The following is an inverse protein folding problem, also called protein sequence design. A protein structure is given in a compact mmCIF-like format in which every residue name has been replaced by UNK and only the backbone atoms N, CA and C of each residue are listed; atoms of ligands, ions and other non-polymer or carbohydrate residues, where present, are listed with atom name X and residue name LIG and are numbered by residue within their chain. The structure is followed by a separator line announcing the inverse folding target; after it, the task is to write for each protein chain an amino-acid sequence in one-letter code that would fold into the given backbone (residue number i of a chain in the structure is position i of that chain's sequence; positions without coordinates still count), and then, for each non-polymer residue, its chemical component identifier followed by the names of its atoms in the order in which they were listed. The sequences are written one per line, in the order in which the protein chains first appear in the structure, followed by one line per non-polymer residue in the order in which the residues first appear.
data_IF_370670747075
#
_entry.id   IF_370670747075
#
_cell.length_a   1.000
_cell.length_b   1.000
_cell.length_c   1.000
_cell.angle_alpha   90.00
_cell.angle_beta   90.00
_cell.angle_gamma   90.00
#
_symmetry.space_group_name_H-M   'P 1'
#
loop_
_entity.id
_entity.type
_entity.pdbx_description
1 polymer ?
#
# COMPACT_ATOMS: atom_id res chain seq x y z
N UNK A 1 1.63 -0.64 10.61
CA UNK A 1 1.64 -0.37 9.57
C UNK A 1 0.26 -0.70 9.15
N UNK A 2 0.15 0.35 8.14
CA UNK A 2 -1.63 0.41 6.89
C UNK A 2 -1.15 -0.32 5.80
N UNK A 3 -2.27 -1.57 5.55
CA UNK A 3 -1.95 -2.14 4.24
C UNK A 3 -3.75 -1.64 4.20
N UNK A 4 -3.41 -1.03 2.85
CA UNK A 4 -4.58 -0.34 2.31
C UNK A 4 -4.75 -1.08 0.35
N UNK A 5 -5.87 -1.23 -0.40
CA UNK A 5 -6.27 -1.15 -1.51
C UNK A 5 -7.80 -1.73 -1.72
N UNK A 6 -8.22 -1.74 -3.29
CA UNK A 6 -9.46 -1.81 -3.39
C UNK A 6 -9.66 -3.07 -4.20
N UNK A 7 -9.46 -3.94 -3.45
CA UNK A 7 -9.43 -5.58 -4.13
C UNK A 7 -9.94 -6.72 -3.66
N UNK A 8 -10.84 -7.52 -4.47
CA UNK A 8 -10.98 -8.84 -3.25
C UNK A 8 -9.42 -9.18 -3.07
N UNK A 9 -9.34 -9.60 -1.48
CA UNK A 9 -8.32 -10.27 -1.25
C UNK A 9 -7.68 -11.24 -2.15
N UNK A 10 -6.37 -11.29 -2.57
CA UNK A 10 -6.00 -12.26 -3.19
C UNK A 10 -4.44 -13.09 -2.59
N UNK A 11 -3.90 -13.87 -3.24
CA UNK A 11 -2.76 -14.75 -2.46
C UNK A 11 -1.56 -13.97 -2.26
N UNK A 12 -1.11 -12.71 -3.10
CA UNK A 12 0.08 -11.86 -2.84
C UNK A 12 -0.11 -11.03 -1.74
N UNK A 13 -1.25 -10.32 -1.07
CA UNK A 13 -1.64 -9.72 -0.28
C UNK A 13 -1.66 -10.70 0.82
N UNK A 14 -2.33 -11.82 0.92
CA UNK A 14 -1.76 -12.82 2.07
C UNK A 14 -0.33 -13.26 2.31
N UNK A 15 0.20 -13.52 1.42
CA UNK A 15 1.77 -13.57 1.72
C UNK A 15 2.20 -12.71 2.35
N UNK A 16 1.99 -11.26 1.48
CA UNK A 16 2.81 -9.95 2.54
C UNK A 16 2.79 -9.95 3.51
N UNK A 17 1.25 -10.20 4.12
CA UNK A 17 0.90 -9.77 5.67
C UNK A 17 1.39 -10.79 5.99
N UNK A 18 1.26 -11.75 5.67
CA UNK A 18 1.51 -13.27 6.18
C UNK A 18 3.88 -13.28 7.35
N UNK A 19 4.35 -13.03 5.87
CA UNK A 19 5.67 -12.05 6.52
C UNK A 19 5.59 -11.06 7.15
N UNK A 20 5.09 -10.06 6.82
CA UNK A 20 5.20 -8.39 8.16
C UNK A 20 4.75 -9.39 9.47
N UNK A 21 3.26 -9.84 9.30
CA UNK A 21 3.42 -10.20 10.82
C UNK A 21 4.36 -11.22 11.50
N UNK A 22 4.93 -12.25 10.70
CA UNK A 22 6.15 -12.48 11.19
C UNK A 22 7.53 -11.89 11.65
N UNK A 23 7.39 -11.11 10.95
CA UNK A 23 8.15 -10.28 11.34
C UNK A 23 8.10 -9.25 12.44
N UNK A 24 6.90 -9.18 12.65
CA UNK A 24 6.02 -8.58 14.34
C UNK A 24 5.67 -7.23 13.91
N UNK A 25 5.88 -6.80 12.40
CA UNK A 25 4.78 -5.92 12.00
C UNK A 25 3.29 -5.88 12.20
N UNK A 26 2.58 -4.75 13.16
CA UNK A 26 1.36 -4.85 13.46
C UNK A 26 0.94 -4.43 11.88
N UNK A 27 0.44 -4.68 11.36
CA UNK A 27 -0.63 -4.60 9.62
C UNK A 27 -2.07 -4.32 9.77
N UNK A 28 -2.59 -2.92 10.11
CA UNK A 28 -3.92 -2.61 9.97
C UNK A 28 -4.47 -2.71 8.53
N UNK A 29 -5.04 -4.27 8.52
CA UNK A 29 -5.73 -4.64 6.94
C UNK A 29 -7.17 -3.67 6.89
N UNK A 30 -6.87 -3.14 5.81
CA UNK A 30 -8.99 -2.66 5.54
C UNK A 30 -9.34 -3.87 4.75
N UNK A 31 -9.30 -5.12 4.66
CA UNK A 31 -9.87 -5.35 4.16
C UNK A 31 -10.60 -6.71 4.46
N UNK A 32 -11.77 -7.06 4.39
CA UNK A 32 -12.32 -8.41 5.00
C UNK A 32 -13.56 -9.03 4.42
N UNK A 33 -12.51 -10.46 3.59
CA UNK A 33 -13.58 -11.09 3.57
C UNK A 33 -13.96 -11.00 1.59
N UNK A 34 -13.22 -10.57 1.24
CA UNK A 34 -13.40 -10.17 -0.07
C UNK A 34 -14.57 -8.90 -0.64
N UNK A 35 -14.80 -8.16 0.96
CA UNK A 35 -15.64 -7.07 0.92
C UNK A 35 -14.40 -5.78 1.60
N UNK A 36 -14.61 -4.64 0.98
CA UNK A 36 -13.52 -3.44 1.73
C UNK A 36 -14.07 -3.05 2.30
N UNK A 37 -13.07 -3.55 4.07
CA UNK A 37 -14.07 -3.19 5.43
C UNK A 37 -14.64 -1.96 5.17
N UNK A 38 -16.10 -1.72 5.68
CA UNK A 38 -16.15 -0.37 5.52
C UNK A 38 -16.11 0.53 6.19
N UNK A 39 -15.40 0.32 6.83
CA UNK A 39 -15.28 1.26 8.39
C UNK A 39 -13.82 2.47 7.72
N UNK A 40 -13.19 2.16 6.56
CA UNK A 40 -12.76 3.21 5.73
C UNK A 40 -13.71 4.05 4.85
N UNK A 41 -14.51 3.62 4.04
CA UNK A 41 -15.30 4.10 3.14
C UNK A 41 -16.95 4.17 4.08
N UNK A 42 -17.02 4.08 5.30
CA UNK A 42 -17.98 5.02 5.92
C UNK A 42 -17.46 6.20 6.96
N UNK A 43 -16.41 6.24 7.18
CA UNK A 43 -15.44 7.25 7.45
C UNK A 43 -15.48 8.51 6.53
N UNK A 44 -15.82 9.83 7.30
CA UNK A 44 -15.56 11.05 6.75
C UNK A 44 -14.04 11.30 6.27
N UNK A 45 -13.77 12.25 5.11
CA UNK A 45 -12.60 12.67 5.10
C UNK A 45 -11.79 12.81 6.12
N UNK A 46 -11.89 13.65 7.24
CA UNK A 46 -11.34 13.84 8.35
C UNK A 46 -10.82 12.64 9.24
N UNK A 47 -11.83 11.59 9.39
CA UNK A 47 -11.27 10.61 10.26
C UNK A 47 -10.49 10.05 9.28
N UNK A 48 -10.58 9.76 7.99
CA UNK A 48 -9.92 9.21 6.75
C UNK A 48 -8.06 9.68 7.23
N UNK A 49 -7.94 10.80 7.16
CA UNK A 49 -6.51 11.48 7.27
C UNK A 49 -6.36 11.41 8.30
N UNK A 50 -6.76 10.98 10.08
CA UNK A 50 -6.55 11.15 10.95
C UNK A 50 -5.78 9.61 10.91
N UNK A 51 -6.68 8.53 10.07
CA UNK A 51 -6.32 7.21 10.29
C UNK A 51 -4.96 7.12 9.88
N UNK A 52 -4.95 7.73 7.92
CA UNK A 52 -3.31 8.00 7.85
C UNK A 52 -2.39 8.16 8.33
N UNK A 53 -2.24 9.80 8.86
CA UNK A 53 -1.09 10.28 9.93
C UNK A 53 -1.08 9.56 10.73
N UNK A 54 -1.56 8.85 11.71
CA UNK A 54 -1.21 7.96 12.89
C UNK A 54 -0.43 6.38 12.29
N UNK A 55 -0.24 6.41 10.83
CA UNK A 55 0.22 5.23 10.54
C UNK A 55 1.43 5.81 9.42
N UNK A 56 2.72 5.60 10.46
CA UNK A 56 4.13 6.10 9.56
C UNK A 56 4.26 5.32 8.40
N UNK A 57 3.72 4.10 7.82
CA UNK A 57 4.24 3.13 6.97
C UNK A 57 2.84 2.96 6.54
N UNK A 58 2.67 3.02 4.72
CA UNK A 58 1.20 2.98 4.75
C UNK A 58 1.92 1.89 2.79
N UNK A 59 1.77 0.58 2.53
CA UNK A 59 1.23 -0.46 1.59
C UNK A 59 0.04 0.00 1.25
N UNK A 60 0.14 0.28 -0.43
CA UNK A 60 -0.87 0.50 -1.00
C UNK A 60 -1.23 -0.40 -2.47
N UNK A 61 -1.65 -1.42 -2.41
CA UNK A 61 -2.27 -2.72 -3.34
C UNK A 61 -2.93 -1.22 -4.32
N UNK A 62 -2.48 -1.20 -5.63
CA UNK A 62 -3.53 -0.69 -6.89
C UNK A 62 -3.85 -1.50 -7.56
N UNK A 63 -5.49 -1.43 -7.52
CA UNK A 63 -6.14 -1.75 -8.71
C UNK A 63 -6.87 -1.17 -9.61
N UNK A 64 -7.89 -1.61 -10.48
CA UNK A 64 -8.68 -1.32 -11.59
C UNK A 64 -9.81 -0.88 -10.67
N UNK A 65 -10.43 -1.48 -9.90
CA UNK A 65 -11.58 -0.82 -8.85
C UNK A 65 -11.29 0.70 -7.93
N UNK A 66 -10.07 0.32 -7.78
CA UNK A 66 -9.84 1.83 -7.09
C UNK A 66 -9.50 3.02 -7.79
N UNK A 67 -8.90 2.73 -8.96
CA UNK A 67 -8.67 3.46 -9.79
C UNK A 67 -9.78 4.08 -10.28
N UNK A 68 -11.36 3.45 -10.56
CA UNK A 68 -12.23 3.52 -11.03
C UNK A 68 -13.37 3.93 -10.05
N UNK A 69 -12.96 4.21 -8.76
CA UNK A 69 -14.12 4.32 -7.97
C UNK A 69 -13.61 5.67 -7.30
N UNK A 70 -14.63 6.80 -7.41
CA UNK A 70 -14.59 7.83 -7.01
C UNK A 70 -13.77 8.12 -5.51
N UNK A 71 -14.36 7.46 -4.06
CA UNK A 71 -13.26 7.17 -3.20
C UNK A 71 -11.84 6.62 -3.48
N UNK A 72 -11.69 5.48 -3.76
CA UNK A 72 -9.96 4.96 -4.45
C UNK A 72 -9.40 6.12 -4.84
N UNK A 73 -10.04 6.95 -6.06
CA UNK A 73 -9.12 8.01 -6.21
C UNK A 73 -8.86 9.13 -5.37
N UNK A 74 -9.38 9.62 -4.55
CA UNK A 74 -9.76 10.31 -3.26
C UNK A 74 -8.79 9.88 -2.05
N UNK A 75 -8.46 8.36 -1.94
CA UNK A 75 -7.13 8.03 -1.51
C UNK A 75 -5.76 8.11 -1.94
N UNK A 76 -5.66 7.77 -3.13
CA UNK A 76 -4.89 7.80 -3.69
C UNK A 76 -4.05 9.37 -3.79
N UNK A 77 -5.22 10.13 -4.12
CA UNK A 77 -4.36 11.36 -3.72
C UNK A 77 -3.98 12.05 -2.27
N UNK A 78 -4.74 11.74 -1.88
CA UNK A 78 -4.66 11.73 -0.35
C UNK A 78 -3.19 11.11 0.46
N UNK A 79 -3.03 10.09 -0.03
CA UNK A 79 -1.62 8.67 0.47
C UNK A 79 -0.62 9.59 -0.72
N UNK A 80 -0.65 10.05 -1.86
CA UNK A 80 0.17 10.65 -2.44
C UNK A 80 0.84 12.02 -1.87
N UNK A 81 -0.34 12.90 -1.77
CA UNK A 81 0.05 14.20 -0.73
C UNK A 81 0.90 14.07 0.49
N UNK A 82 0.39 13.01 1.61
CA UNK A 82 1.14 12.64 2.67
C UNK A 82 2.21 12.32 2.28
N UNK A 83 2.66 11.09 1.59
CA UNK A 83 3.90 11.01 1.21
C UNK A 83 5.16 11.99 0.78
N UNK A 84 4.18 13.15 -0.28
CA UNK A 84 5.08 13.91 -0.80
C UNK A 84 4.94 15.44 0.35
N UNK A 85 4.70 15.48 1.64
CA UNK A 85 4.74 16.08 2.70
C UNK A 85 5.99 15.62 3.87
N UNK A 86 5.99 13.67 3.71
CA UNK A 86 6.90 13.04 4.17
C UNK A 86 6.05 13.32 5.84
N UNK A 87 5.06 12.73 5.77
CA UNK A 87 3.94 12.40 6.90
C UNK A 87 3.98 11.11 6.84
N UNK A 88 3.83 10.02 6.01
CA UNK A 88 4.11 8.91 5.78
C UNK A 88 5.03 8.24 4.34
N UNK A 89 5.69 6.92 4.60
CA UNK A 89 6.58 5.93 3.71
C UNK A 89 5.47 5.75 2.94
N UNK A 90 5.56 6.15 1.75
CA UNK A 90 4.25 5.66 1.05
C UNK A 90 5.21 4.18 0.06
N UNK A 91 4.51 3.27 0.34
CA UNK A 91 4.87 1.59 -0.79
C UNK A 91 3.68 1.25 -1.83
N UNK A 92 4.05 1.20 -3.25
CA UNK A 92 2.89 0.76 -4.08
C UNK A 92 3.53 -0.73 -4.35
N UNK A 93 2.34 -1.10 -4.27
CA UNK A 93 2.52 -2.71 -5.02
C UNK A 93 1.02 -2.69 -5.56
N UNK A 94 1.87 -3.37 -7.08
CA UNK A 94 0.68 -3.15 -8.47
C UNK A 94 0.47 -4.37 -8.17
N UNK A 95 -0.85 -4.63 -8.47
CA UNK A 95 -1.89 -5.87 -8.80
C UNK A 95 -2.07 -6.05 -9.99
N UNK A 96 -1.11 -6.02 -10.95
CA UNK A 96 -1.38 -6.45 -12.56
C UNK A 96 -1.97 -5.61 -13.30
N UNK A 97 -1.73 -4.36 -12.58
CA UNK A 97 -2.36 -3.24 -13.55
C UNK A 97 -1.12 -2.68 -14.44
N UNK A 98 -1.52 -3.04 -16.21
CA UNK A 98 -0.62 -2.65 -16.96
C UNK A 98 -0.26 -1.07 -17.21
N UNK A 99 0.77 -0.48 -17.07
CA UNK A 99 0.89 0.86 -16.82
C UNK A 99 0.42 1.39 -18.40
N UNK A 100 0.45 0.86 -19.37
CA UNK A 100 -0.57 1.58 -20.96
C UNK A 100 -2.08 1.82 -20.07
N UNK A 101 -2.61 0.78 -19.59
CA UNK A 101 -4.36 1.08 -18.75
C UNK A 101 -4.53 1.96 -18.41
N UNK A 102 -3.58 2.63 -17.65
CA UNK A 102 -3.64 3.69 -16.05
C UNK A 102 -4.52 4.68 -16.82
N UNK A 103 -5.70 4.80 -15.88
CA UNK A 103 -6.92 6.10 -16.39
C UNK A 103 -5.55 7.66 -15.90
N UNK A 104 -6.50 8.71 -16.84
CA UNK A 104 -4.88 9.96 -16.32
C UNK A 104 -4.74 10.36 -14.89
N UNK A 105 -5.83 10.32 -14.68
CA UNK A 105 -6.10 10.61 -12.28
C UNK A 105 -4.91 9.68 -11.71
N UNK A 106 -4.49 8.12 -12.57
CA UNK A 106 -3.41 7.37 -11.94
C UNK A 106 -2.53 7.70 -12.82
N UNK A 107 -2.18 8.52 -13.76
CA UNK A 107 -0.87 9.17 -14.38
C UNK A 107 0.53 9.15 -13.39
N UNK A 108 0.45 9.34 -12.33
CA UNK A 108 1.22 9.62 -11.60
C UNK A 108 2.19 8.23 -10.58
N UNK A 109 1.56 7.19 -11.14
CA UNK A 109 1.43 5.77 -10.75
C UNK A 109 2.84 5.09 -11.67
N UNK A 110 2.80 6.17 -13.28
CA UNK A 110 3.54 5.45 -14.16
C UNK A 110 5.24 5.70 -13.49
N UNK A 111 5.46 6.63 -12.33
CA UNK A 111 7.01 6.42 -11.81
C UNK A 111 7.12 6.12 -10.68
N UNK A 112 6.04 5.12 -10.11
CA UNK A 112 6.31 4.34 -8.93
C UNK A 112 5.88 2.86 -8.74
N UNK A 113 4.97 2.50 -10.30
CA UNK A 113 4.84 1.10 -10.62
C UNK A 113 5.80 0.68 -11.36
N UNK A 114 6.11 -0.95 -11.18
CA UNK A 114 7.33 -0.93 -12.67
C UNK A 114 6.01 -1.77 -13.25
N UNK A 115 6.35 -1.63 -14.74
CA UNK A 115 5.47 -2.77 -15.52
C UNK A 115 5.96 -3.63 -15.35
N UNK A 116 5.84 -4.59 -14.83
CA UNK A 116 5.91 -5.90 -15.18
C UNK A 116 5.68 -7.27 -16.14
N UNK A 117 6.13 -6.41 -16.95
CA UNK A 117 5.74 -7.70 -18.45
C UNK A 117 5.88 -8.33 -18.43
N UNK A 118 6.98 -9.59 -17.98
CA UNK A 118 7.63 -10.45 -17.23
C UNK A 118 6.82 -11.08 -16.27
N UNK A 119 6.09 -10.51 -15.01
CA UNK A 119 5.55 -11.25 -14.12
C UNK A 119 4.58 -12.02 -14.56
N UNK A 120 4.22 -12.72 -15.62
CA UNK A 120 3.09 -13.56 -16.11
C UNK A 120 2.99 -15.09 -15.08
N UNK A 121 3.87 -15.57 -14.42
CA UNK A 121 4.70 -16.58 -13.55
C UNK A 121 4.60 -15.98 -12.07
N UNK A 122 3.11 -16.42 -11.42
CA UNK A 122 3.10 -16.35 -10.05
C UNK A 122 4.29 -16.88 -8.68
N UNK A 123 5.44 -17.67 -9.41
CA UNK A 123 6.42 -17.49 -8.52
C UNK A 123 7.35 -16.10 -7.82
N UNK A 124 7.58 -15.23 -9.17
CA UNK A 124 8.55 -14.23 -9.80
C UNK A 124 7.54 -12.98 -8.04
N UNK A 125 6.53 -12.84 -8.33
CA UNK A 125 5.71 -12.03 -7.48
C UNK A 125 5.98 -12.34 -5.66
N UNK A 126 5.87 -14.00 -5.26
CA UNK A 126 5.89 -14.01 -4.19
C UNK A 126 7.34 -13.66 -3.35
N UNK A 127 8.28 -13.18 -4.47
CA UNK A 127 9.61 -13.65 -4.05
C UNK A 127 9.64 -11.31 -4.66
N UNK A 128 8.98 -10.99 -5.29
CA UNK A 128 8.95 -9.72 -4.89
C UNK A 128 7.79 -9.11 -4.08
N UNK A 129 7.03 -10.01 -3.45
CA UNK A 129 6.49 -10.04 -1.97
C UNK A 129 7.38 -9.61 -0.75
N UNK A 130 8.14 -10.92 -0.61
CA UNK A 130 8.94 -10.86 0.19
C UNK A 130 9.78 -10.31 0.76
N UNK A 131 10.66 -9.28 -1.17
CA UNK A 131 11.76 -8.54 -1.12
C UNK A 131 11.08 -7.00 -0.14
N UNK A 132 10.10 -6.64 -1.03
CA UNK A 132 9.01 -5.59 -0.42
C UNK A 132 8.90 -5.69 1.21
N UNK A 133 8.46 -6.71 1.62
CA UNK A 133 8.19 -6.77 3.29
C UNK A 133 9.82 -6.91 4.41
N UNK A 134 11.05 -7.47 3.41
CA UNK A 134 11.99 -6.89 4.06
C UNK A 134 12.76 -5.65 3.83
N UNK A 135 12.49 -5.06 2.89
CA UNK A 135 12.93 -3.79 3.05
C UNK A 135 11.82 -2.97 3.95
N UNK A 136 10.63 -2.83 3.76
CA UNK A 136 9.61 -2.20 4.89
C UNK A 136 10.30 -2.34 6.45
N UNK A 137 10.60 -3.54 6.50
CA UNK A 137 10.74 -4.03 7.97
C UNK A 137 12.36 -3.30 8.09
N UNK A 138 13.53 -3.02 7.04
CA UNK A 138 14.71 -2.62 6.83
C UNK A 138 14.46 -1.26 7.39
N UNK A 139 13.26 -0.12 6.93
CA UNK A 139 12.98 1.38 6.97
C UNK A 139 12.20 1.04 8.56
N UNK A 140 11.31 -0.07 8.96
CA UNK A 140 11.14 0.62 10.09
C UNK A 140 11.73 0.51 11.30
N UNK A 141 12.96 -0.70 11.42
CA UNK A 141 14.02 -1.15 12.33
C UNK A 141 15.07 0.33 12.10
N UNK A 142 15.41 0.59 11.18
CA UNK A 142 16.26 1.94 10.96
C UNK A 142 15.66 3.33 11.10
N UNK A 143 14.37 3.96 11.15
CA UNK A 143 13.59 4.38 11.99
C UNK A 143 13.26 4.36 13.40
N UNK A 144 13.30 3.36 14.16
CA UNK A 144 13.55 2.72 15.62
C UNK A 144 14.89 3.38 16.45
N UNK A 145 15.87 2.63 15.27
CA UNK A 145 17.49 2.84 15.99
C UNK A 145 18.26 4.66 15.68
N UNK A 146 17.68 4.84 14.40
CA UNK A 146 18.13 6.19 13.90
C UNK A 146 17.25 7.47 14.36
N UNK A 147 16.17 6.94 15.36
CA UNK A 147 15.69 8.05 15.99
C UNK A 147 16.58 8.29 17.51
N UNK A 148 17.13 7.42 17.36
CA UNK A 148 18.00 7.82 18.91
C UNK A 148 19.77 8.16 18.85
N UNK A 149 19.55 8.73 17.48
CA UNK A 149 20.87 9.49 17.25
C UNK A 149 20.89 10.92 17.37
N UNK A 150 19.99 11.32 17.57
CA UNK A 150 19.68 12.89 17.83
C UNK A 150 19.28 13.51 19.18
N UNK A 151 20.25 13.17 20.20
CA UNK A 151 20.37 13.88 21.52
C UNK A 151 21.26 15.16 21.20
#
# INVERSE_FOLDING_TARGET
MLLMGMQKKNSDMDSLMEHLEFKGINVLNVFEEGRVNNLLWQMNTRKNNELFIKHRYVVLFISYEMLNDIKGVYYLELVKKLSEQGKIKLYVVNNHIKIKNLPKRGGWLESVICDCEECEDNYEMNCKMYQLADDIVCNVVNDIFNQNTCN
#
